data_IF_630800470086
#
_entry.id   IF_630800470086
#
_cell.length_a   1.000
_cell.length_b   1.000
_cell.length_c   1.000
_cell.angle_alpha   90.00
_cell.angle_beta   90.00
_cell.angle_gamma   90.00
#
_symmetry.space_group_name_H-M   'P 1'
#
loop_
_entity.id
_entity.type
_entity.pdbx_description
1 polymer ?
#
# COMPACT_ATOMS: atom_id res chain seq x y z
N UNK A 1 61.60 -25.44 -37.83
CA UNK A 1 60.62 -26.28 -36.95
C UNK A 1 60.73 -25.53 -36.15
N UNK A 2 59.32 -24.50 -35.76
CA UNK A 2 58.15 -25.13 -34.69
C UNK A 2 57.25 -25.00 -35.61
N UNK A 3 56.54 -25.55 -36.62
CA UNK A 3 54.96 -24.89 -36.36
C UNK A 3 53.96 -25.63 -35.58
N UNK A 4 53.66 -24.92 -34.51
CA UNK A 4 52.37 -25.50 -33.77
C UNK A 4 50.80 -25.41 -33.80
N UNK A 5 50.59 -26.41 -34.10
CA UNK A 5 49.23 -26.79 -34.08
C UNK A 5 48.48 -25.80 -33.49
N UNK A 6 47.67 -24.96 -34.72
CA UNK A 6 45.98 -24.12 -33.88
C UNK A 6 45.07 -24.85 -34.21
N UNK A 7 45.18 -25.93 -33.94
CA UNK A 7 43.93 -26.97 -34.48
C UNK A 7 43.47 -27.93 -33.33
N UNK A 8 42.57 -26.97 -32.06
CA UNK A 8 41.83 -27.50 -31.26
C UNK A 8 41.12 -26.07 -31.10
N UNK A 9 40.00 -25.41 -31.54
CA UNK A 9 39.14 -25.62 -30.33
C UNK A 9 37.30 -25.62 -31.44
N UNK A 10 36.75 -26.25 -32.06
CA UNK A 10 35.47 -25.95 -32.35
C UNK A 10 34.69 -26.48 -31.25
N UNK A 11 35.17 -26.94 -30.16
CA UNK A 11 34.05 -27.06 -28.92
C UNK A 11 33.85 -25.96 -27.95
N UNK A 12 34.23 -25.13 -27.84
CA UNK A 12 33.93 -24.20 -27.02
C UNK A 12 33.16 -23.12 -27.16
N UNK A 13 32.72 -22.63 -28.35
CA UNK A 13 31.70 -22.03 -29.68
C UNK A 13 30.21 -22.38 -28.85
N UNK A 14 29.94 -23.69 -28.80
CA UNK A 14 28.89 -24.29 -28.23
C UNK A 14 28.84 -23.70 -27.00
N UNK A 15 29.32 -23.61 -26.06
CA UNK A 15 29.14 -23.23 -24.50
C UNK A 15 28.90 -21.95 -24.51
N UNK A 16 29.30 -20.90 -25.15
CA UNK A 16 29.62 -19.92 -24.71
C UNK A 16 27.62 -19.31 -24.95
N UNK A 17 27.15 -19.94 -26.14
CA UNK A 17 25.74 -19.29 -26.60
C UNK A 17 24.48 -19.79 -25.44
N UNK A 18 25.15 -20.76 -24.54
CA UNK A 18 24.09 -21.61 -23.54
C UNK A 18 24.20 -20.51 -22.51
N UNK A 19 25.21 -19.68 -22.36
CA UNK A 19 25.23 -18.70 -20.80
C UNK A 19 24.14 -17.57 -21.43
N UNK A 20 24.31 -17.17 -22.39
CA UNK A 20 23.75 -15.89 -23.00
C UNK A 20 21.69 -16.47 -22.30
N UNK A 21 21.18 -17.65 -22.82
CA UNK A 21 19.97 -18.10 -22.59
C UNK A 21 20.00 -17.94 -21.57
N UNK A 22 20.38 -18.35 -20.42
CA UNK A 22 20.41 -18.16 -18.63
C UNK A 22 20.24 -16.84 -18.45
N UNK A 23 21.19 -16.22 -19.02
CA UNK A 23 21.35 -14.69 -18.25
C UNK A 23 19.90 -14.01 -18.75
N UNK A 24 19.59 -14.08 -19.73
CA UNK A 24 18.22 -13.57 -20.51
C UNK A 24 16.97 -14.11 -19.41
N UNK A 25 16.75 -15.27 -19.59
CA UNK A 25 15.80 -15.83 -18.19
C UNK A 25 15.81 -15.00 -17.05
N UNK A 26 17.08 -15.19 -16.58
CA UNK A 26 17.27 -14.48 -15.04
C UNK A 26 17.04 -13.01 -15.09
N UNK A 27 16.98 -12.18 -16.19
CA UNK A 27 16.58 -10.90 -16.28
C UNK A 27 15.59 -10.84 -16.55
N UNK A 28 14.59 -11.48 -17.18
CA UNK A 28 13.32 -11.90 -17.25
C UNK A 28 12.53 -11.79 -16.39
N UNK A 29 13.07 -12.87 -15.41
CA UNK A 29 12.32 -13.33 -13.77
C UNK A 29 12.55 -12.22 -12.82
N UNK A 30 13.51 -11.48 -12.84
CA UNK A 30 13.63 -10.62 -12.03
C UNK A 30 13.00 -9.05 -12.74
N UNK A 31 13.09 -8.79 -13.60
CA UNK A 31 11.90 -7.95 -14.32
C UNK A 31 10.83 -8.19 -13.96
N UNK A 32 9.78 -9.35 -14.03
CA UNK A 32 8.38 -9.83 -14.04
C UNK A 32 7.99 -9.33 -12.26
N UNK A 33 9.07 -10.13 -11.47
CA UNK A 33 8.89 -9.61 -10.10
C UNK A 33 9.13 -8.13 -9.53
N UNK A 34 9.50 -7.84 -10.12
CA UNK A 34 9.58 -5.55 -10.43
C UNK A 34 8.14 -5.48 -10.58
N UNK A 35 7.86 -5.99 -11.93
CA UNK A 35 6.65 -5.32 -12.23
C UNK A 35 5.66 -6.21 -11.21
N UNK A 36 5.44 -7.73 -10.38
CA UNK A 36 4.53 -7.63 -9.93
C UNK A 36 4.52 -6.80 -8.00
N UNK A 37 5.69 -6.37 -7.85
CA UNK A 37 5.63 -5.52 -6.79
C UNK A 37 5.37 -4.33 -7.15
N UNK A 38 5.09 -3.44 -7.71
CA UNK A 38 4.94 -2.17 -8.67
C UNK A 38 3.21 -2.31 -8.51
N UNK A 39 2.88 -3.25 -9.33
CA UNK A 39 1.64 -3.48 -9.06
C UNK A 39 1.14 -4.08 -7.90
N UNK A 40 1.67 -4.21 -6.86
CA UNK A 40 1.18 -4.79 -5.19
C UNK A 40 1.02 -3.28 -5.18
N UNK A 41 2.00 -2.74 -4.84
CA UNK A 41 2.04 -0.82 -4.44
C UNK A 41 1.13 -0.44 -4.65
N UNK A 42 1.18 -0.17 -5.99
CA UNK A 42 -0.47 0.91 -6.84
C UNK A 42 -1.95 0.23 -6.16
N UNK A 43 -2.13 -1.42 -6.16
CA UNK A 43 -3.47 -1.75 -5.39
C UNK A 43 -3.42 -1.39 -3.91
N UNK A 44 -2.38 -1.37 -3.04
CA UNK A 44 -1.92 -0.90 -1.99
C UNK A 44 -2.94 0.55 -1.24
N UNK A 45 -2.13 1.56 -2.53
CA UNK A 45 -2.07 2.62 -2.55
C UNK A 45 -3.85 3.26 -2.79
N UNK A 46 -4.32 2.71 -4.00
CA UNK A 46 -5.41 2.49 -4.19
C UNK A 46 -6.66 2.21 -3.03
N UNK A 47 -6.24 0.92 -2.17
CA UNK A 47 -7.04 1.08 -1.22
C UNK A 47 -7.03 1.70 -0.17
N UNK A 48 -5.78 2.20 0.28
CA UNK A 48 -5.30 3.46 1.05
C UNK A 48 -6.40 4.59 0.65
N UNK A 49 -6.03 5.21 -0.58
CA UNK A 49 -7.50 6.13 -0.84
C UNK A 49 -9.03 6.19 -0.86
N UNK A 50 -9.14 4.63 -1.43
CA UNK A 50 -10.45 4.44 -0.94
C UNK A 50 -11.12 4.65 0.40
N UNK A 51 -10.25 3.96 1.43
CA UNK A 51 -10.35 4.21 3.01
C UNK A 51 -10.67 5.31 3.43
N UNK A 52 -9.67 6.35 2.79
CA UNK A 52 -9.91 7.88 3.68
C UNK A 52 -10.90 8.64 2.70
N UNK A 53 -11.13 7.93 1.36
CA UNK A 53 -12.55 8.77 0.72
C UNK A 53 -13.64 8.54 1.47
N UNK A 54 -13.74 7.10 2.32
CA UNK A 54 -15.15 7.03 2.99
C UNK A 54 -14.94 7.35 4.61
N UNK A 55 -13.93 7.68 5.11
CA UNK A 55 -14.09 8.33 6.40
C UNK A 55 -14.09 9.69 5.83
N UNK A 56 -13.82 10.52 4.96
CA UNK A 56 -14.10 11.79 4.24
C UNK A 56 -15.00 12.21 4.62
N UNK A 57 -16.22 11.23 3.68
CA UNK A 57 -17.73 10.67 3.40
C UNK A 57 -18.44 10.71 4.62
N UNK A 58 -17.94 9.75 5.33
CA UNK A 58 -18.92 9.58 6.79
C UNK A 58 -18.72 10.96 7.83
N UNK A 59 -17.66 11.37 7.53
CA UNK A 59 -17.40 13.16 7.90
C UNK A 59 -18.40 14.26 7.52
N UNK A 60 -18.42 14.06 6.27
CA UNK A 60 -18.76 14.57 5.61
C UNK A 60 -20.38 15.06 5.78
N UNK A 61 -20.98 13.41 6.02
CA UNK A 61 -22.24 13.16 6.36
C UNK A 61 -22.87 13.61 7.45
N UNK A 62 -21.97 13.26 8.17
CA UNK A 62 -22.46 13.48 10.05
C UNK A 62 -22.18 15.03 10.10
N UNK A 63 -21.56 15.91 9.96
CA UNK A 63 -21.45 17.16 10.28
C UNK A 63 -22.34 18.14 9.53
N UNK A 64 -23.00 17.71 8.12
CA UNK A 64 -23.99 18.04 7.04
C UNK A 64 -25.27 17.53 8.50
N UNK A 65 -25.55 16.92 8.85
CA UNK A 65 -27.00 15.88 9.64
C UNK A 65 -26.73 16.98 10.54
N UNK A 66 -25.88 17.64 11.77
CA UNK A 66 -25.64 18.28 12.85
C UNK A 66 -25.99 19.81 12.28
N UNK A 67 -25.87 20.80 11.17
CA UNK A 67 -26.27 21.70 10.58
C UNK A 67 -27.67 21.86 10.44
N UNK A 68 -28.34 20.65 9.68
CA UNK A 68 -29.54 20.62 9.29
C UNK A 68 -30.60 20.81 10.80
N UNK A 69 -30.47 20.19 11.76
CA UNK A 69 -30.78 20.19 12.98
C UNK A 69 -30.55 21.33 13.99
N UNK A 70 -29.90 22.39 13.96
CA UNK A 70 -30.07 23.88 14.33
C UNK A 70 -30.45 24.31 13.63
N UNK A 71 -30.52 24.47 12.29
CA UNK A 71 -31.95 25.57 11.94
C UNK A 71 -33.27 25.38 11.68
N UNK A 72 -33.82 24.15 12.23
CA UNK A 72 -35.03 24.04 12.50
C UNK A 72 -35.78 24.68 14.02
N UNK A 73 -34.48 24.73 14.95
CA UNK A 73 -34.68 24.64 16.66
C UNK A 73 -34.80 26.67 16.87
N UNK A 74 -34.34 27.28 15.30
CA UNK A 74 -34.62 29.00 15.51
C UNK A 74 -36.12 29.39 15.09
N UNK A 75 -37.61 28.51 15.50
CA UNK A 75 -38.33 29.10 15.32
C UNK A 75 -39.20 29.18 17.02
N UNK A 76 -38.99 30.59 16.99
CA UNK A 76 -39.42 30.67 19.19
C UNK A 76 -40.67 30.09 19.19
N UNK A 77 -40.39 29.91 19.89
CA UNK A 77 -41.78 28.66 20.91
C UNK A 77 -42.30 29.88 21.79
N UNK A 78 -43.39 30.08 22.02
CA UNK A 78 -43.97 30.52 22.98
C UNK A 78 -43.59 30.60 24.08
N UNK A 79 -43.37 32.09 24.81
CA UNK A 79 -43.22 31.54 26.19
C UNK A 79 -44.29 31.17 27.19
N UNK A 80 -43.97 29.71 27.14
CA UNK A 80 -44.76 28.95 28.07
C UNK A 80 -43.45 28.96 29.44
N UNK A 81 -44.61 29.12 30.48
CA UNK A 81 -43.77 28.98 32.15
C UNK A 81 -43.80 27.18 32.58
N UNK A 82 -42.65 27.50 33.48
CA UNK A 82 -42.79 26.22 34.17
C UNK A 82 -42.39 24.96 33.49
N UNK A 83 -40.76 24.36 33.31
CA UNK A 83 -40.81 23.06 33.14
C UNK A 83 -38.93 22.81 33.58
N UNK A 84 -39.16 22.61 34.34
CA UNK A 84 -38.09 21.38 35.26
C UNK A 84 -37.19 20.89 34.46
N UNK A 85 -35.64 21.06 35.06
CA UNK A 85 -34.53 20.50 35.05
C UNK A 85 -34.39 19.62 34.07
N UNK A 86 -33.34 20.70 32.86
CA UNK A 86 -32.59 20.18 31.40
C UNK A 86 -31.45 19.21 31.78
N UNK A 87 -31.93 17.85 31.49
CA UNK A 87 -30.77 17.12 31.13
C UNK A 87 -30.13 17.18 30.22
N UNK A 88 -28.48 18.22 30.07
CA UNK A 88 -27.99 18.11 29.27
C UNK A 88 -27.46 16.58 28.59
N UNK A 89 -27.82 15.84 27.53
CA UNK A 89 -27.66 14.59 27.35
C UNK A 89 -26.34 14.79 26.18
N UNK A 90 -25.21 13.80 26.60
CA UNK A 90 -23.70 14.60 26.27
C UNK A 90 -23.15 14.34 24.75
N UNK A 91 -23.02 15.51 24.64
CA UNK A 91 -22.56 15.94 22.89
C UNK A 91 -21.28 14.97 23.02
N UNK A 92 -20.87 14.50 24.08
CA UNK A 92 -19.11 14.01 23.75
C UNK A 92 -19.12 12.46 22.69
N UNK A 93 -20.47 12.10 22.79
CA UNK A 93 -20.06 10.33 22.17
C UNK A 93 -19.83 10.61 21.05
N UNK A 94 -20.48 11.68 20.16
CA UNK A 94 -20.25 11.40 18.49
C UNK A 94 -18.60 12.00 18.34
N UNK A 95 -17.69 12.79 19.15
CA UNK A 95 -16.85 13.68 19.44
C UNK A 95 -15.30 11.96 19.52
N UNK A 96 -16.44 11.29 20.53
CA UNK A 96 -15.16 9.86 21.06
C UNK A 96 -15.47 9.36 19.91
N UNK A 97 -16.44 8.87 19.04
CA UNK A 97 -16.85 7.66 17.90
C UNK A 97 -16.06 8.80 16.30
N UNK A 98 -15.91 9.61 16.37
CA UNK A 98 -15.19 10.36 15.04
C UNK A 98 -13.85 10.23 15.85
N UNK A 99 -13.20 10.08 16.67
CA UNK A 99 -11.58 9.95 16.75
C UNK A 99 -11.18 8.51 16.77
N UNK A 100 -12.39 7.36 17.18
CA UNK A 100 -12.35 6.04 17.53
C UNK A 100 -12.45 5.78 15.62
N UNK A 101 -13.07 6.46 15.04
CA UNK A 101 -13.26 6.07 13.62
C UNK A 101 -12.03 6.42 12.80
N UNK A 102 -11.55 7.85 13.25
CA UNK A 102 -10.14 8.30 12.44
C UNK A 102 -9.22 7.56 13.33
N UNK A 103 -8.89 7.20 14.05
CA UNK A 103 -7.45 6.25 14.96
C UNK A 103 -8.19 5.04 14.41
N UNK A 104 -8.81 4.13 14.19
CA UNK A 104 -8.74 3.01 13.33
C UNK A 104 -8.61 3.19 11.96
N UNK A 105 -8.58 4.23 10.92
CA UNK A 105 -8.10 4.68 10.26
C UNK A 105 -6.94 4.41 9.82
N UNK A 106 -5.72 5.54 10.97
CA UNK A 106 -4.76 5.40 10.76
C UNK A 106 -3.74 4.68 10.95
N UNK A 107 -4.65 3.66 11.93
CA UNK A 107 -4.32 2.05 11.85
C UNK A 107 -4.28 1.08 10.96
N UNK A 108 -5.14 1.74 10.39
CA UNK A 108 -5.27 0.32 8.62
C UNK A 108 -4.03 1.12 7.98
N UNK A 109 -3.64 2.38 7.61
CA UNK A 109 -2.80 3.01 7.03
C UNK A 109 -1.21 2.53 7.55
N UNK A 110 -1.23 2.74 8.53
CA UNK A 110 -0.04 1.55 9.25
C UNK A 110 0.22 0.51 9.34
N UNK A 111 -0.86 -0.54 9.73
CA UNK A 111 -0.47 -2.04 9.09
C UNK A 111 -0.16 -2.02 7.97
N UNK A 112 -0.83 -0.79 6.78
CA UNK A 112 -0.96 -1.47 5.13
C UNK A 112 0.62 -1.00 4.70
N UNK A 113 1.29 0.11 5.14
CA UNK A 113 2.43 0.51 5.31
C UNK A 113 3.44 -0.29 5.12
N UNK A 114 3.53 -0.72 6.81
CA UNK A 114 4.25 -2.09 7.58
C UNK A 114 4.18 -3.22 6.46
N UNK A 115 3.09 -3.38 6.05
CA UNK A 115 3.01 -4.86 5.15
C UNK A 115 3.89 -4.36 3.75
N UNK A 116 3.57 -3.30 2.85
CA UNK A 116 3.89 -2.91 1.86
C UNK A 116 5.65 -3.24 2.14
N UNK A 117 6.41 -2.56 3.13
CA UNK A 117 7.48 -2.49 3.41
C UNK A 117 8.60 -4.04 3.60
N UNK A 118 7.29 -4.48 4.29
CA UNK A 118 7.65 -6.16 4.30
C UNK A 118 7.76 -6.94 3.07
N UNK A 119 7.04 -6.51 2.42
CA UNK A 119 6.74 -7.63 0.78
C UNK A 119 7.97 -6.71 -0.11
N UNK A 120 8.49 -5.35 -0.35
CA UNK A 120 9.31 -4.82 -0.79
C UNK A 120 10.82 -5.27 -0.06
N UNK A 121 11.24 -5.63 1.50
CA UNK A 121 12.61 -6.41 1.67
C UNK A 121 12.73 -7.70 1.21
N UNK A 122 11.54 -8.37 1.60
CA UNK A 122 11.59 -9.56 0.93
C UNK A 122 11.92 -9.81 -0.33
N UNK A 123 11.18 -8.89 -1.71
CA UNK A 123 11.59 -8.88 -2.92
C UNK A 123 12.96 -8.36 -3.04
N UNK A 124 13.62 -7.53 -2.48
CA UNK A 124 14.80 -6.85 -2.50
C UNK A 124 15.82 -7.97 -1.99
N UNK A 125 15.64 -8.83 -1.00
CA UNK A 125 16.22 -9.72 -0.90
C UNK A 125 16.58 -11.09 -1.64
N UNK A 126 15.17 -11.55 -2.27
CA UNK A 126 15.23 -12.35 -2.99
C UNK A 126 16.24 -11.92 -4.67
N UNK A 127 15.97 -10.59 -5.05
CA UNK A 127 16.82 -10.10 -6.02
C UNK A 127 18.37 -10.26 -5.78
N UNK A 128 18.39 -9.41 -4.64
CA UNK A 128 20.01 -9.46 -3.93
C UNK A 128 20.69 -11.10 -3.65
N UNK A 129 19.95 -12.23 -3.78
CA UNK A 129 20.46 -13.19 -3.66
C UNK A 129 20.38 -14.25 -5.33
N UNK A 130 19.42 -13.74 -5.76
CA UNK A 130 19.68 -14.55 -7.30
C UNK A 130 21.03 -13.61 -7.76
N UNK A 131 21.15 -12.59 -7.76
CA UNK A 131 22.12 -11.46 -8.77
C UNK A 131 23.29 -12.15 -7.93
N UNK A 132 23.66 -12.27 -6.31
CA UNK A 132 24.31 -12.81 -6.07
C UNK A 132 24.76 -13.95 -6.48
N UNK A 133 23.82 -14.98 -6.68
CA UNK A 133 24.21 -16.18 -7.48
C UNK A 133 24.79 -16.21 -8.63
N UNK A 134 23.72 -15.34 -9.19
CA UNK A 134 24.46 -15.35 -10.86
C UNK A 134 26.16 -14.68 -11.14
N UNK A 135 26.26 -13.37 -10.05
CA UNK A 135 27.82 -13.48 -10.29
C UNK A 135 28.87 -14.33 -10.07
N UNK A 136 28.60 -15.50 -9.04
CA UNK A 136 29.11 -16.65 -8.73
C UNK A 136 29.58 -17.08 -9.37
N UNK A 137 28.18 -17.73 -10.74
CA UNK A 137 28.40 -18.71 -11.59
C UNK A 137 28.89 -18.43 -13.01
N UNK A 138 29.09 -17.06 -12.94
CA UNK A 138 30.12 -16.70 -14.46
C UNK A 138 31.38 -16.27 -14.30
#
# INVERSE_FOLDING_TARGET
>A
MTLYNTSCTPQIKNTIHKMDEVVVVVVVVVALNVVVVVVVVVVVVVVVVVVVVVVVVVVVVTVSSYNIRRGWESNPRPPDHKSKALTTKPRCSTVIVLVAVVAAVVLVVIVVVVVLVVVVVEVVEVVVVVVGLLVVVQ
#
